data_IF_746702502256
#
_entry.id   IF_746702502256
#
_cell.length_a   1.000
_cell.length_b   1.000
_cell.length_c   1.000
_cell.angle_alpha   90.00
_cell.angle_beta   90.00
_cell.angle_gamma   90.00
#
_symmetry.space_group_name_H-M   'P 1'
#
loop_
_entity.id
_entity.type
_entity.pdbx_description
1 polymer ?
#
# COMPACT_ATOMS: atom_id res chain seq x y z
N UNK A 1 17.88 -1.49 12.03
CA UNK A 1 17.55 -1.75 10.71
C UNK A 1 16.31 -0.54 10.16
N UNK A 2 16.95 -0.10 8.88
CA UNK A 2 16.03 0.67 8.23
C UNK A 2 15.38 0.50 7.25
N UNK A 3 13.95 1.32 7.33
CA UNK A 3 12.86 0.58 6.18
C UNK A 3 12.48 1.85 5.37
N UNK A 4 11.83 1.78 4.00
CA UNK A 4 11.67 2.32 3.08
C UNK A 4 10.34 1.87 2.62
N UNK A 5 9.42 2.73 2.95
CA UNK A 5 7.76 2.82 2.72
C UNK A 5 7.44 3.45 1.63
N UNK A 6 7.34 3.62 0.49
CA UNK A 6 6.99 3.38 -0.94
C UNK A 6 5.25 3.62 -0.95
N UNK A 7 4.45 4.94 -0.77
CA UNK A 7 2.79 4.46 -0.75
C UNK A 7 2.53 5.07 -2.26
N UNK A 8 1.20 4.26 -2.45
CA UNK A 8 1.17 4.07 -4.02
C UNK A 8 -0.82 4.28 -3.33
N UNK A 9 -1.84 4.50 -4.39
CA UNK A 9 -3.19 4.31 -4.42
C UNK A 9 -3.48 2.22 -5.17
N UNK A 10 -4.45 2.16 -4.84
CA UNK A 10 -4.73 1.05 -5.25
C UNK A 10 -6.34 0.81 -5.48
N UNK A 11 -7.53 0.55 -6.39
CA UNK A 11 -8.68 0.16 -6.17
C UNK A 11 -8.86 -1.05 -5.99
N UNK A 12 -9.80 -1.23 -4.97
CA UNK A 12 -10.06 -2.94 -4.64
C UNK A 12 -11.02 -3.37 -4.02
N UNK A 13 -11.84 -4.43 -4.06
CA UNK A 13 -13.30 -4.23 -3.92
C UNK A 13 -13.25 -4.86 -2.20
N UNK A 14 -14.14 -4.17 -1.42
CA UNK A 14 -14.69 -4.71 -0.27
C UNK A 14 -15.50 -4.75 -0.14
N UNK A 15 -16.04 -6.05 0.28
CA UNK A 15 -17.85 -6.36 1.08
C UNK A 15 -18.56 -6.34 -0.62
N UNK A 16 -17.79 -6.28 -1.57
CA UNK A 16 -18.88 -5.83 -3.06
C UNK A 16 -18.44 -4.73 -3.36
N UNK A 17 -17.99 -3.71 -2.92
CA UNK A 17 -17.92 -2.12 -2.58
C UNK A 17 -16.71 -2.16 -3.12
N UNK A 18 -16.42 -1.25 -4.45
CA UNK A 18 -15.02 -0.80 -4.93
C UNK A 18 -14.40 0.51 -4.14
N UNK A 19 -13.18 0.66 -3.42
CA UNK A 19 -12.70 1.52 -2.84
C UNK A 19 -11.14 1.70 -3.12
N UNK A 20 -11.17 3.02 -3.04
CA UNK A 20 -9.51 3.29 -2.76
C UNK A 20 -9.07 3.05 -1.65
N UNK A 21 -7.91 2.41 -1.57
CA UNK A 21 -6.72 1.88 -0.93
C UNK A 21 -5.75 2.51 -0.99
N UNK A 22 -4.72 2.83 0.36
CA UNK A 22 -3.33 2.95 0.16
C UNK A 22 -2.77 1.86 0.24
N UNK A 23 -1.73 1.54 -1.05
CA UNK A 23 -0.57 0.29 -0.69
C UNK A 23 0.76 1.11 0.20
N UNK A 24 1.10 0.14 0.63
CA UNK A 24 2.65 0.63 0.85
C UNK A 24 3.56 -0.61 0.25
N UNK A 25 4.45 -0.14 -0.12
CA UNK A 25 5.36 -1.44 -0.59
C UNK A 25 6.36 -0.85 0.53
N UNK A 26 6.61 -1.92 1.52
CA UNK A 26 8.24 -1.68 2.44
C UNK A 26 9.07 -2.63 1.78
N UNK A 27 10.18 -1.95 2.56
CA UNK A 27 11.64 -2.31 1.51
C UNK A 27 12.20 -2.35 3.04
N UNK A 28 13.30 -2.81 2.99
CA UNK A 28 14.80 -2.59 4.05
C UNK A 28 15.43 -1.52 3.24
N UNK A 29 15.94 -0.15 4.08
CA UNK A 29 16.57 0.66 3.31
C UNK A 29 18.11 0.64 3.89
N UNK A 30 19.20 0.38 2.91
CA UNK A 30 20.52 0.06 4.01
C UNK A 30 21.32 1.02 4.83
#
# INVERSE_FOLDING_TARGET
>A
TDLCCVPSFSDIEIDGNERTAIKLLVMPKK
#
